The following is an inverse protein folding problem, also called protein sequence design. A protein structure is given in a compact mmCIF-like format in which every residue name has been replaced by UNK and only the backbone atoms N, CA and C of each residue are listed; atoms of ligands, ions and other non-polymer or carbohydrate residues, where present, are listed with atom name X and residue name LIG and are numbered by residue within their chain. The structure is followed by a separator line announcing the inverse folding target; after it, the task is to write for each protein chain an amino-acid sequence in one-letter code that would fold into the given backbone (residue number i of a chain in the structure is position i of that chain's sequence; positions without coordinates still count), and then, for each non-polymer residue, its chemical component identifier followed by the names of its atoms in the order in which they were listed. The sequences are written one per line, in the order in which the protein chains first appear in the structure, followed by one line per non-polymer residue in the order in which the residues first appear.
data_IF_064025346405
#
_entry.id   IF_064025346405
#
_cell.length_a   1.000
_cell.length_b   1.000
_cell.length_c   1.000
_cell.angle_alpha   90.00
_cell.angle_beta   90.00
_cell.angle_gamma   90.00
#
_symmetry.space_group_name_H-M   'P 1'
#
loop_
_entity.id
_entity.type
_entity.pdbx_description
1 polymer ?
#
# COMPACT_ATOMS: atom_id res chain seq x y z
N UNK A 1 -21.93 -23.88 -8.34
CA UNK A 1 -21.50 -22.62 -7.87
C UNK A 1 -22.36 -21.79 -9.56
N UNK A 2 -23.20 -20.74 -8.76
CA UNK A 2 -23.47 -19.76 -9.65
C UNK A 2 -22.60 -19.26 -10.96
N UNK A 3 -22.87 -19.16 -11.64
CA UNK A 3 -21.89 -18.47 -12.79
C UNK A 3 -22.53 -17.31 -12.83
N UNK A 4 -21.34 -16.63 -12.18
CA UNK A 4 -21.55 -14.89 -12.09
C UNK A 4 -20.11 -14.37 -13.05
N UNK A 5 -21.04 -13.39 -14.22
CA UNK A 5 -19.48 -13.07 -15.13
C UNK A 5 -20.06 -11.76 -15.47
N UNK A 6 -21.28 -10.79 -15.15
CA UNK A 6 -21.69 -9.36 -15.40
C UNK A 6 -20.83 -8.58 -14.56
N UNK A 7 -20.42 -7.46 -15.48
CA UNK A 7 -19.85 -6.26 -14.66
C UNK A 7 -20.78 -5.48 -14.20
N UNK A 8 -20.51 -4.89 -13.07
CA UNK A 8 -21.45 -3.85 -12.45
C UNK A 8 -22.30 -2.72 -13.52
N UNK A 9 -21.59 -2.53 -14.79
CA UNK A 9 -22.19 -1.59 -16.11
C UNK A 9 -23.48 -2.01 -16.34
N UNK A 10 -23.23 -3.64 -16.48
CA UNK A 10 -24.41 -4.59 -17.60
C UNK A 10 -25.39 -4.87 -16.40
N UNK A 11 -25.32 -4.36 -15.39
CA UNK A 11 -26.74 -4.48 -14.30
C UNK A 11 -27.24 -3.13 -14.11
N UNK A 12 -26.26 -2.06 -14.75
CA UNK A 12 -27.25 -0.66 -14.66
C UNK A 12 -28.15 -0.40 -15.67
N UNK A 13 -28.97 0.51 -14.69
CA UNK A 13 -30.52 0.81 -15.35
C UNK A 13 -30.50 2.60 -15.35
N UNK A 14 -30.53 3.31 -15.89
CA UNK A 14 -30.95 4.68 -16.05
C UNK A 14 -31.91 5.50 -14.90
N UNK A 15 -31.15 6.15 -14.36
CA UNK A 15 -31.75 6.53 -13.36
C UNK A 15 -32.31 5.76 -11.94
N UNK A 16 -31.50 4.93 -11.69
CA UNK A 16 -31.91 3.77 -10.52
C UNK A 16 -30.97 4.58 -9.79
N UNK A 17 -30.84 4.54 -8.56
CA UNK A 17 -30.11 5.11 -7.51
C UNK A 17 -30.23 4.05 -6.22
N UNK A 18 -28.96 3.97 -5.68
CA UNK A 18 -28.52 2.54 -4.58
C UNK A 18 -27.88 3.24 -3.53
N UNK A 19 -27.85 4.64 -3.29
CA UNK A 19 -26.96 5.29 -1.97
C UNK A 19 -28.03 6.05 -1.50
N UNK A 20 -27.95 6.25 -0.45
CA UNK A 20 -28.70 7.66 0.15
C UNK A 20 -27.12 8.35 0.59
N UNK A 21 -27.59 9.86 0.15
CA UNK A 21 -26.08 10.70 1.08
C UNK A 21 -26.86 11.63 1.91
N UNK A 22 -26.04 11.63 3.30
CA UNK A 22 -26.48 12.52 4.11
C UNK A 22 -26.41 13.71 3.79
N UNK A 23 -27.53 14.70 4.57
CA UNK A 23 -27.89 16.65 4.06
C UNK A 23 -26.65 16.93 4.12
N UNK A 24 -26.57 18.05 2.64
CA UNK A 24 -25.50 18.70 2.92
C UNK A 24 -24.79 19.60 3.86
N UNK A 25 -23.85 19.29 4.20
CA UNK A 25 -23.04 19.78 5.58
C UNK A 25 -23.26 21.55 5.26
N UNK A 26 -22.60 21.95 3.93
CA UNK A 26 -23.12 23.61 3.54
C UNK A 26 -24.17 23.65 2.71
N UNK A 27 -25.36 23.73 3.27
CA UNK A 27 -26.65 23.93 2.44
C UNK A 27 -26.59 25.36 1.79
N UNK A 28 -25.53 26.27 1.73
CA UNK A 28 -25.45 27.66 1.23
C UNK A 28 -24.65 27.73 -0.07
N UNK A 29 -24.15 26.47 -0.57
CA UNK A 29 -23.51 26.38 -1.92
C UNK A 29 -24.35 25.14 -2.52
N UNK A 30 -25.18 25.85 -4.29
CA UNK A 30 -25.78 24.87 -4.94
C UNK A 30 -25.08 24.84 -6.02
N UNK A 31 -25.21 23.51 -6.91
CA UNK A 31 -24.23 23.73 -7.86
C UNK A 31 -24.38 25.20 -9.34
N UNK A 32 -25.38 25.40 -9.60
CA UNK A 32 -25.74 26.86 -9.71
C UNK A 32 -24.91 27.86 -9.53
N UNK A 33 -24.16 27.92 -8.13
CA UNK A 33 -23.35 29.34 -7.43
C UNK A 33 -21.87 28.73 -7.97
N UNK A 34 -21.57 28.07 -8.77
CA UNK A 34 -20.35 27.03 -9.85
C UNK A 34 -19.80 27.95 -10.62
N UNK A 35 -19.21 28.61 -11.09
CA UNK A 35 -18.85 29.05 -12.61
C UNK A 35 -18.65 27.97 -13.62
N UNK A 36 -19.87 28.25 -14.72
CA UNK A 36 -20.25 27.10 -15.38
C UNK A 36 -19.06 26.52 -16.31
N UNK A 37 -17.85 26.99 -16.36
CA UNK A 37 -16.57 26.86 -17.07
C UNK A 37 -15.99 25.86 -16.18
N UNK A 38 -16.22 25.71 -14.75
CA UNK A 38 -15.58 25.04 -13.88
C UNK A 38 -16.70 23.65 -13.58
N UNK A 39 -17.90 23.57 -14.24
CA UNK A 39 -18.61 22.52 -14.06
C UNK A 39 -18.44 21.09 -15.26
N UNK A 40 -18.37 20.28 -14.73
CA UNK A 40 -18.08 18.55 -15.74
C UNK A 40 -19.78 19.17 -16.91
N UNK A 41 -19.25 19.03 -18.01
CA UNK A 41 -19.86 18.84 -19.83
C UNK A 41 -20.43 17.75 -19.91
N UNK A 42 -19.92 16.73 -19.39
CA UNK A 42 -20.35 15.07 -19.50
C UNK A 42 -20.69 14.66 -18.64
N UNK A 43 -21.70 13.37 -18.22
CA UNK A 43 -22.19 13.04 -17.19
C UNK A 43 -20.65 11.70 -16.74
N UNK A 44 -20.80 11.54 -15.23
CA UNK A 44 -20.02 10.06 -15.17
C UNK A 44 -20.24 9.37 -15.29
N UNK A 45 -18.78 8.13 -15.93
CA UNK A 45 -20.07 7.20 -16.29
C UNK A 45 -19.62 6.57 -15.17
N UNK A 46 -20.61 5.88 -14.37
CA UNK A 46 -21.14 5.45 -13.33
C UNK A 46 -22.36 4.36 -13.73
N UNK A 47 -21.87 3.21 -12.75
CA UNK A 47 -23.53 2.19 -12.46
C UNK A 47 -24.55 2.63 -11.95
N UNK A 48 -25.81 2.02 -12.63
CA UNK A 48 -26.78 3.26 -11.88
C UNK A 48 -27.87 1.67 -11.63
N UNK A 49 -27.23 1.40 -9.89
CA UNK A 49 -27.80 0.43 -9.69
C UNK A 49 -28.33 0.43 -7.98
N UNK A 50 -29.33 -0.24 -7.53
CA UNK A 50 -29.94 -0.43 -6.64
C UNK A 50 -29.28 -0.95 -5.43
N UNK A 51 -28.77 -0.49 -4.04
CA UNK A 51 -28.09 -0.84 -3.10
C UNK A 51 -28.35 -2.90 -3.21
N UNK A 52 -28.87 -3.39 -3.77
CA UNK A 52 -29.34 -4.79 -3.56
C UNK A 52 -28.61 -5.42 -4.29
N UNK A 53 -28.63 -4.61 -6.11
CA UNK A 53 -27.44 -5.11 -7.04
C UNK A 53 -25.93 -4.98 -6.70
N UNK A 54 -25.63 -3.85 -5.90
CA UNK A 54 -24.34 -3.77 -5.24
C UNK A 54 -24.25 -4.68 -4.73
N UNK A 55 -24.84 -5.50 -3.17
CA UNK A 55 -24.57 -6.38 -2.38
C UNK A 55 -24.61 -7.45 -3.24
N UNK A 56 -25.28 -8.19 -4.23
CA UNK A 56 -25.34 -9.68 -4.64
C UNK A 56 -24.33 -9.42 -5.62
N UNK A 57 -23.49 -8.10 -6.42
CA UNK A 57 -22.46 -8.22 -7.58
C UNK A 57 -21.77 -8.28 -5.93
N UNK A 58 -20.86 -7.49 -5.50
CA UNK A 58 -19.73 -7.66 -4.83
C UNK A 58 -19.85 -9.30 -3.67
N UNK A 59 -21.24 -9.77 -3.23
CA UNK A 59 -20.94 -11.24 -2.45
C UNK A 59 -20.67 -12.26 -3.77
N UNK A 60 -21.39 -11.78 -4.68
CA UNK A 60 -20.72 -12.74 -5.89
C UNK A 60 -19.72 -12.96 -6.66
N UNK A 61 -18.94 -11.82 -6.41
CA UNK A 61 -17.23 -11.55 -7.03
C UNK A 61 -16.39 -12.43 -5.76
N UNK A 62 -16.84 -12.06 -4.51
CA UNK A 62 -16.30 -12.88 -3.26
C UNK A 62 -16.00 -14.37 -3.27
N UNK A 63 -17.44 -14.79 -3.80
CA UNK A 63 -17.19 -16.00 -3.96
C UNK A 63 -16.48 -16.55 -4.89
N UNK A 64 -15.63 -15.89 -6.08
CA UNK A 64 -15.14 -16.21 -7.37
C UNK A 64 -13.59 -15.51 -6.56
N UNK A 65 -13.03 -15.37 -5.56
CA UNK A 65 -11.89 -15.55 -4.71
C UNK A 65 -11.50 -16.69 -4.40
N UNK A 66 -10.34 -16.67 -4.69
CA UNK A 66 -9.73 -17.98 -3.26
C UNK A 66 -8.74 -17.03 -2.48
N UNK A 67 -8.69 -17.40 -1.24
CA UNK A 67 -8.09 -16.30 -0.06
C UNK A 67 -7.69 -17.37 1.06
N UNK A 68 -6.84 -16.47 2.17
CA UNK A 68 -6.42 -17.66 3.22
C UNK A 68 -7.52 -17.97 3.98
N UNK A 69 -8.10 -17.50 4.13
CA UNK A 69 -9.39 -17.28 4.86
C UNK A 69 -10.25 -18.55 4.76
N UNK A 70 -10.33 -18.84 3.38
CA UNK A 70 -11.31 -20.61 2.92
C UNK A 70 -10.48 -21.29 2.56
N UNK A 71 -9.08 -21.03 2.32
CA UNK A 71 -8.30 -22.18 1.55
C UNK A 71 -6.88 -22.12 2.22
N UNK A 72 -5.81 -23.08 2.45
CA UNK A 72 -4.63 -23.33 2.08
C UNK A 72 -3.67 -22.22 0.76
N UNK A 73 -2.94 -21.23 1.31
CA UNK A 73 -2.18 -20.50 0.30
C UNK A 73 -0.74 -20.19 0.61
N UNK A 74 -0.19 -21.48 -0.21
CA UNK A 74 1.46 -21.54 0.05
C UNK A 74 1.91 -20.78 -1.33
N UNK A 75 1.84 -19.49 -1.02
CA UNK A 75 2.83 -18.36 -1.86
C UNK A 75 4.13 -18.19 -1.08
N UNK A 76 5.27 -18.73 -1.54
CA UNK A 76 6.17 -17.89 -1.23
C UNK A 76 6.77 -16.82 -1.41
N UNK A 77 7.84 -16.15 -0.46
CA UNK A 77 7.90 -14.68 -0.14
C UNK A 77 6.93 -14.08 -0.02
N UNK A 78 5.44 -14.69 0.18
CA UNK A 78 3.98 -13.38 0.75
C UNK A 78 3.71 -13.76 2.00
N UNK A 79 4.11 -15.13 2.68
CA UNK A 79 4.12 -15.03 4.15
C UNK A 79 2.53 -14.99 4.23
N UNK A 80 1.68 -16.01 3.63
CA UNK A 80 0.29 -16.19 3.77
C UNK A 80 -0.35 -16.51 5.18
N UNK A 81 -0.40 -15.44 5.98
CA UNK A 81 -0.56 -16.29 7.51
C UNK A 81 -1.83 -16.15 7.83
N UNK A 82 -2.77 -16.67 8.78
CA UNK A 82 -4.00 -16.09 9.21
C UNK A 82 -3.80 -14.52 9.47
N UNK A 83 -4.76 -13.80 9.44
CA UNK A 83 -5.11 -12.61 9.41
C UNK A 83 -6.03 -12.42 10.38
N UNK A 84 -5.73 -12.01 11.94
CA UNK A 84 -6.91 -12.16 13.22
C UNK A 84 -8.17 -11.16 12.88
N UNK A 85 -9.36 -11.99 12.87
CA UNK A 85 -10.70 -10.92 12.80
C UNK A 85 -10.76 -9.67 13.49
N UNK A 86 -9.93 -9.62 14.90
CA UNK A 86 -9.92 -8.66 16.06
C UNK A 86 -8.94 -7.14 15.65
N UNK A 87 -8.10 -7.64 14.08
CA UNK A 87 -7.51 -6.15 14.05
C UNK A 87 -8.35 -5.97 13.07
N UNK A 88 -9.73 -6.34 12.66
CA UNK A 88 -10.56 -5.12 11.99
C UNK A 88 -11.49 -4.64 12.95
N UNK A 89 -11.65 -5.27 13.79
CA UNK A 89 -12.36 -4.08 14.40
C UNK A 89 -11.89 -3.89 15.19
N UNK A 90 -10.28 -3.78 15.58
CA UNK A 90 -9.82 -2.43 16.05
C UNK A 90 -9.10 -1.35 15.53
N UNK A 91 -8.78 -1.72 13.81
CA UNK A 91 -8.71 -0.66 13.28
C UNK A 91 -10.15 0.05 12.57
N UNK A 92 -11.40 -0.57 12.91
CA UNK A 92 -12.64 0.84 12.18
C UNK A 92 -13.13 1.07 13.77
N UNK A 93 -12.42 1.06 14.88
CA UNK A 93 -12.99 1.78 15.94
C UNK A 93 -12.80 3.60 16.04
N UNK A 94 -13.19 3.80 16.04
CA UNK A 94 -13.96 6.25 15.99
C UNK A 94 -12.45 6.56 15.92
N UNK A 95 -11.82 5.77 16.95
CA UNK A 95 -10.37 6.70 17.44
C UNK A 95 -8.99 6.37 16.65
N UNK A 96 -9.26 5.55 15.36
CA UNK A 96 -8.23 5.37 13.95
C UNK A 96 -8.91 5.61 12.97
N UNK A 97 -10.37 5.28 12.68
CA UNK A 97 -10.81 5.92 11.49
C UNK A 97 -11.44 6.71 11.49
N UNK A 98 -11.63 7.76 12.44
CA UNK A 98 -12.18 9.28 12.33
C UNK A 98 -11.16 10.24 12.59
N UNK A 99 -9.74 9.90 12.19
CA UNK A 99 -8.82 11.18 12.35
C UNK A 99 -8.27 11.88 11.24
N UNK A 100 -8.16 13.00 11.27
CA UNK A 100 -7.69 14.16 10.28
C UNK A 100 -6.34 13.93 10.20
N UNK A 101 -5.39 13.59 9.51
CA UNK A 101 -3.84 13.50 9.91
C UNK A 101 -3.09 14.87 10.12
N UNK A 102 -3.88 16.04 9.47
CA UNK A 102 -3.12 17.37 10.12
C UNK A 102 -3.89 18.01 11.35
N UNK A 103 -5.03 16.85 11.89
CA UNK A 103 -5.34 17.81 13.37
C UNK A 103 -4.32 17.75 14.48
N UNK A 104 -4.58 18.75 15.54
CA UNK A 104 -3.79 19.14 16.69
C UNK A 104 -3.21 17.25 17.01
N UNK A 105 -1.68 17.60 17.32
CA UNK A 105 -1.25 16.46 17.92
C UNK A 105 -1.80 15.53 19.18
N UNK A 106 -2.06 17.59 20.05
CA UNK A 106 -2.52 17.10 21.38
C UNK A 106 -3.82 16.23 21.20
N UNK A 107 -4.96 15.83 20.49
CA UNK A 107 -5.89 15.23 20.09
C UNK A 107 -5.68 13.90 20.06
N UNK A 108 -4.32 13.80 19.59
CA UNK A 108 -4.36 12.27 18.70
C UNK A 108 -3.01 11.37 19.58
N UNK A 109 -2.79 11.73 21.34
CA UNK A 109 -1.90 11.12 21.77
C UNK A 109 -1.84 9.62 21.77
N UNK A 110 -3.04 9.29 21.80
CA UNK A 110 -2.87 7.29 21.77
C UNK A 110 -2.29 6.82 20.63
N UNK A 111 -3.09 7.09 19.32
CA UNK A 111 -2.32 6.81 18.25
C UNK A 111 -0.42 7.51 18.19
N UNK A 112 -0.12 8.76 18.66
CA UNK A 112 1.20 8.71 18.76
C UNK A 112 1.92 7.83 19.27
N UNK A 113 1.20 7.63 20.88
CA UNK A 113 1.93 6.24 21.65
C UNK A 113 1.90 5.04 21.03
N UNK A 114 0.86 4.61 19.95
CA UNK A 114 1.16 3.13 19.40
C UNK A 114 2.09 3.69 18.28
N UNK A 115 2.11 4.22 17.79
CA UNK A 115 3.44 4.68 16.62
C UNK A 115 4.42 4.86 17.58
N UNK A 116 4.98 5.43 18.29
CA UNK A 116 5.96 5.32 19.45
C UNK A 116 6.66 3.34 19.62
N UNK A 117 4.90 3.01 20.10
CA UNK A 117 5.84 1.34 21.02
C UNK A 117 5.69 0.64 20.53
N UNK A 118 4.76 0.83 19.04
CA UNK A 118 5.22 0.24 17.23
C UNK A 118 6.59 0.25 16.64
N UNK A 119 7.14 1.50 16.54
CA UNK A 119 8.08 1.59 16.33
C UNK A 119 9.43 1.03 17.06
N UNK A 120 9.45 0.84 18.37
CA UNK A 120 10.59 0.58 19.59
C UNK A 120 10.48 -0.88 19.28
N UNK A 121 9.08 -1.57 19.39
CA UNK A 121 9.02 -3.14 19.19
C UNK A 121 10.16 -3.56 17.63
N UNK A 122 9.67 -2.68 16.81
CA UNK A 122 10.34 -3.16 15.76
C UNK A 122 12.15 -2.85 15.62
N UNK A 123 12.23 -1.97 16.15
CA UNK A 123 13.96 -1.40 16.32
C UNK A 123 14.39 -2.85 16.99
N UNK A 124 13.84 -3.22 18.12
CA UNK A 124 13.93 -4.42 19.27
C UNK A 124 14.25 -5.99 18.67
N UNK A 125 13.63 -5.85 17.91
CA UNK A 125 13.16 -7.41 16.55
C UNK A 125 14.55 -7.50 15.89
N UNK A 126 14.11 -5.89 14.88
CA UNK A 126 15.25 -5.96 13.69
C UNK A 126 17.09 -5.78 14.72
N UNK A 127 16.79 -5.32 15.69
CA UNK A 127 18.41 -5.11 16.16
C UNK A 127 19.06 -3.25 15.49
N UNK A 128 17.93 -2.77 15.69
CA UNK A 128 18.63 -1.69 14.92
C UNK A 128 17.78 -0.35 15.61
N UNK A 129 18.89 1.02 15.36
CA UNK A 129 19.03 1.98 16.83
C UNK A 129 17.64 2.53 16.15
N UNK A 130 17.04 2.64 14.89
CA UNK A 130 15.62 3.21 14.70
C UNK A 130 14.61 2.90 13.77
N UNK A 131 13.54 2.59 14.04
CA UNK A 131 13.08 2.61 12.70
C UNK A 131 11.89 2.99 12.53
N UNK A 132 11.87 3.49 11.04
CA UNK A 132 10.32 4.26 10.27
C UNK A 132 9.27 4.02 9.88
N UNK A 133 7.73 4.59 10.41
CA UNK A 133 6.80 3.10 9.79
C UNK A 133 5.92 4.30 8.71
N UNK A 134 6.66 5.35 8.25
CA UNK A 134 6.72 5.92 7.49
C UNK A 134 5.96 5.37 5.46
N UNK A 135 7.54 4.48 5.47
CA UNK A 135 7.03 3.53 4.22
C UNK A 135 5.80 3.03 4.31
N UNK A 136 5.14 3.06 3.17
CA UNK A 136 3.33 2.33 3.14
C UNK A 136 3.89 0.88 2.23
N UNK A 137 4.60 0.22 1.96
CA UNK A 137 5.27 -0.95 1.31
C UNK A 137 6.55 -1.49 1.40
N UNK A 138 7.00 -2.89 1.07
CA UNK A 138 8.47 -3.22 1.12
C UNK A 138 9.27 -2.63 0.01
N UNK A 139 8.59 -2.22 -1.02
CA UNK A 139 9.53 -1.68 -2.06
C UNK A 139 9.81 -0.11 -1.86
N UNK A 140 8.82 0.34 -1.16
CA UNK A 140 8.80 1.99 -0.41
C UNK A 140 9.64 2.17 0.51
N UNK A 141 9.68 1.13 1.20
CA UNK A 141 11.16 0.81 2.35
C UNK A 141 12.54 0.45 1.76
N UNK A 142 12.53 0.10 0.48
CA UNK A 142 13.44 -0.41 0.05
C UNK A 142 14.08 0.76 -0.76
N UNK A 143 13.59 1.49 -1.06
CA UNK A 143 13.85 3.40 -1.92
C UNK A 143 14.14 3.66 -1.10
N UNK A 144 13.38 3.80 0.72
CA UNK A 144 13.48 5.05 1.49
C UNK A 144 15.05 4.53 2.16
N UNK A 145 15.29 3.11 2.37
CA UNK A 145 16.74 2.78 2.95
C UNK A 145 17.94 3.32 1.90
N UNK A 146 17.48 3.09 0.37
CA UNK A 146 18.57 3.75 -0.62
C UNK A 146 18.88 4.98 -0.34
N UNK A 147 17.65 5.78 -0.16
CA UNK A 147 18.09 7.20 -0.14
C UNK A 147 18.54 7.73 1.37
N UNK A 148 18.89 6.66 2.10
CA UNK A 148 19.16 7.34 3.46
C UNK A 148 20.74 7.28 3.47
N UNK A 149 20.96 5.83 2.67
CA UNK A 149 22.41 5.33 2.21
C UNK A 149 22.92 6.66 1.35
N UNK A 150 22.29 6.67 0.67
CA UNK A 150 22.95 8.08 -0.47
C UNK A 150 23.32 9.27 0.32
N UNK A 151 21.67 9.44 0.84
CA UNK A 151 22.39 10.72 1.65
C UNK A 151 23.10 10.66 2.68
N UNK A 152 23.79 9.40 3.33
CA UNK A 152 25.27 9.39 4.22
C UNK A 152 26.19 9.23 3.43
N UNK A 153 25.90 9.01 1.91
CA UNK A 153 27.42 9.40 1.24
C UNK A 153 27.92 10.87 0.69
N UNK A 154 27.03 11.14 0.28
CA UNK A 154 26.88 12.71 0.16
C UNK A 154 27.10 13.39 1.19
N UNK A 155 26.62 13.43 2.55
CA UNK A 155 26.88 14.24 3.59
C UNK A 155 28.32 13.88 3.87
N UNK A 156 28.86 12.71 3.50
CA UNK A 156 30.38 12.65 3.74
C UNK A 156 31.35 13.04 2.50
N UNK A 157 30.76 13.38 1.65
CA UNK A 157 31.59 14.12 -0.20
C UNK A 157 31.96 12.81 -0.78
N UNK A 158 31.45 11.58 -0.60
CA UNK A 158 31.49 10.33 -1.30
C UNK A 158 30.55 10.00 -1.93
N UNK A 159 31.10 10.86 -3.55
CA UNK A 159 29.49 10.94 -4.57
C UNK A 159 29.78 9.76 -5.44
N UNK A 160 31.56 9.30 -5.19
CA UNK A 160 31.71 7.92 -5.87
C UNK A 160 30.91 6.84 -5.92
N UNK A 161 30.08 6.46 -4.51
CA UNK A 161 29.39 5.47 -4.08
C UNK A 161 27.86 5.18 -4.65
N UNK A 162 27.54 5.50 -6.08
CA UNK A 162 26.81 4.79 -7.28
C UNK A 162 26.09 3.80 -7.47
N UNK A 163 26.46 3.15 -6.73
CA UNK A 163 26.46 1.39 -6.94
C UNK A 163 25.82 0.28 -6.02
N UNK A 164 25.06 -0.19 -6.48
CA UNK A 164 24.11 -1.39 -5.12
C UNK A 164 24.55 -2.84 -6.19
N UNK A 165 25.25 -3.60 -4.85
CA UNK A 165 25.46 -4.61 -5.58
C UNK A 165 23.77 -5.66 -4.95
N UNK A 166 23.22 -6.04 -6.27
CA UNK A 166 21.90 -7.25 -5.45
C UNK A 166 22.49 -8.89 -6.56
N UNK A 167 22.20 -9.39 -5.73
CA UNK A 167 21.95 -10.68 -6.24
C UNK A 167 21.26 -10.89 -7.16
N UNK A 168 21.11 -11.85 -7.83
CA UNK A 168 20.45 -12.11 -9.27
C UNK A 168 19.43 -13.18 -8.57
N UNK A 169 19.17 -13.60 -7.26
CA UNK A 169 18.35 -14.20 -6.57
C UNK A 169 17.21 -13.31 -5.70
N UNK A 170 17.68 -11.97 -6.13
CA UNK A 170 16.94 -10.87 -5.32
C UNK A 170 15.33 -10.34 -5.51
N UNK A 171 14.40 -10.30 -4.97
CA UNK A 171 13.24 -9.91 -5.53
C UNK A 171 13.50 -8.86 -6.39
N UNK A 172 12.36 -8.61 -7.50
CA UNK A 172 12.33 -7.83 -8.77
C UNK A 172 12.32 -6.24 -8.44
N UNK A 173 11.80 -5.80 -6.70
CA UNK A 173 11.91 -4.67 -6.42
C UNK A 173 13.09 -4.43 -6.53
N UNK A 174 14.14 -4.86 -5.46
CA UNK A 174 15.43 -4.54 -5.56
C UNK A 174 15.89 -4.22 -6.60
N UNK A 175 16.07 -4.51 -8.01
CA UNK A 175 16.81 -3.43 -9.16
C UNK A 175 15.75 -2.50 -9.35
N UNK A 176 14.97 -2.64 -8.98
CA UNK A 176 14.02 -1.46 -9.54
C UNK A 176 14.19 -0.31 -8.64
N UNK A 177 14.15 -0.28 -7.34
CA UNK A 177 14.70 0.57 -6.38
C UNK A 177 15.69 1.14 -6.73
N UNK A 178 16.63 0.55 -6.85
CA UNK A 178 17.71 1.09 -7.10
C UNK A 178 17.64 2.15 -7.81
N UNK A 179 17.07 1.50 -9.37
CA UNK A 179 17.19 2.64 -10.49
C UNK A 179 15.88 3.99 -10.37
N UNK A 180 15.12 3.65 -9.29
CA UNK A 180 14.34 4.89 -9.02
C UNK A 180 15.05 5.48 -7.93
N UNK A 181 15.88 4.81 -7.54
CA UNK A 181 16.89 6.06 -6.33
C UNK A 181 18.18 6.99 -7.49
N UNK A 182 17.90 6.46 -8.85
CA UNK A 182 18.89 6.81 -9.37
C UNK A 182 20.27 6.37 -9.44
N UNK A 183 20.41 5.04 -8.66
CA UNK A 183 21.98 4.31 -8.18
C UNK A 183 22.17 3.15 -9.51
N UNK A 184 23.20 2.91 -9.63
CA UNK A 184 23.32 1.66 -10.81
C UNK A 184 23.71 0.30 -9.62
N UNK A 185 22.75 -0.98 -10.70
CA UNK A 185 22.06 -2.04 -10.28
C UNK A 185 23.22 -2.69 -11.01
N UNK A 186 24.87 -3.45 -9.76
CA UNK A 186 25.62 -4.03 -10.29
C UNK A 186 24.97 -5.62 -9.68
N UNK A 187 24.53 -6.85 -10.43
CA UNK A 187 23.78 -7.92 -10.49
C UNK A 187 25.05 -8.88 -10.16
N UNK A 188 25.05 -9.71 -9.15
CA UNK A 188 26.33 -10.77 -8.82
C UNK A 188 25.49 -12.05 -8.97
N UNK A 189 26.25 -12.95 -9.22
CA UNK A 189 25.68 -14.63 -9.39
C UNK A 189 25.51 -15.69 -7.96
N UNK A 190 24.40 -16.16 -8.44
CA UNK A 190 23.76 -17.19 -7.32
C UNK A 190 25.04 -18.42 -7.34
N UNK A 191 25.58 -19.30 -6.70
CA UNK A 191 26.36 -20.74 -6.99
C UNK A 191 25.60 -21.58 -7.11
N UNK A 192 25.66 -22.54 -7.68
CA UNK A 192 24.63 -23.69 -8.28
C UNK A 192 24.48 -24.58 -7.07
N UNK A 193 24.20 -24.18 -5.28
CA UNK A 193 23.84 -24.60 -4.01
C UNK A 193 22.64 -23.20 -3.77
N UNK A 194 22.86 -22.43 -4.57
CA UNK A 194 21.82 -21.02 -4.70
C UNK A 194 22.31 -20.02 -3.39
N UNK A 195 23.19 -20.31 -3.29
CA UNK A 195 23.97 -19.03 -2.08
C UNK A 195 24.75 -17.94 -3.34
N UNK A 196 25.08 -16.53 -2.60
CA UNK A 196 25.87 -15.62 -3.06
C UNK A 196 27.23 -16.26 -3.76
N UNK A 197 27.64 -16.54 -4.66
CA UNK A 197 29.02 -16.66 -4.95
C UNK A 197 29.97 -15.37 -4.44
N UNK A 198 31.34 -15.85 -3.85
CA UNK A 198 32.00 -14.75 -3.18
C UNK A 198 33.25 -14.33 -4.06
N UNK A 199 33.52 -15.15 -4.97
CA UNK A 199 34.10 -14.37 -5.61
C UNK A 199 33.59 -13.51 -6.57
N UNK A 200 32.23 -13.67 -7.14
CA UNK A 200 31.05 -12.80 -7.79
C UNK A 200 31.36 -11.90 -6.93
N UNK A 201 31.35 -11.71 -5.71
CA UNK A 201 31.02 -10.22 -5.24
C UNK A 201 32.35 -9.84 -4.54
N UNK A 202 33.70 -10.76 -3.98
CA UNK A 202 34.57 -9.67 -4.20
C UNK A 202 35.13 -9.01 -5.34
N UNK A 203 35.07 -9.04 -6.97
CA UNK A 203 35.41 -8.68 -8.23
C UNK A 203 34.32 -7.47 -8.01
N UNK A 204 33.61 -6.92 -7.18
CA UNK A 204 32.68 -6.04 -7.53
C UNK A 204 32.87 -5.05 -6.25
N UNK A 205 33.47 -5.42 -5.10
CA UNK A 205 33.51 -4.57 -3.72
C UNK A 205 34.58 -3.27 -4.05
#
# INVERSE_FOLDING_TARGET
MVKYDRLIFELSVPGRKGYSLPKPFAPKYKIRDLDQNFLRGDEALLPEVFELDVLRHYTNLSHKNFGVETNFYPLGSCTMKYNPKINEELSMLPAFNQIHPLQPASSVQGNLRIYSELGTMLQEICGLDCFSLNPYAGAHGELVGLMVMKAYHEKRGDFQRTKVIVPDSAHGTNPASTAVCGMQVVEIKSTPSGRVDLESLKAVL
#
